data_IF_523689419692
#
_entry.id   IF_523689419692
#
_cell.length_a   1.000
_cell.length_b   1.000
_cell.length_c   1.000
_cell.angle_alpha   90.00
_cell.angle_beta   90.00
_cell.angle_gamma   90.00
#
_symmetry.space_group_name_H-M   'P 1'
#
loop_
_entity.id
_entity.type
_entity.pdbx_description
1 polymer ?
#
# COMPACT_ATOMS: atom_id res chain seq x y z
N UNK A 1 24.42 -8.53 -65.39
CA UNK A 1 23.26 -8.09 -64.93
C UNK A 1 23.39 -6.71 -63.97
N UNK A 2 23.04 -5.58 -64.63
CA UNK A 2 22.73 -3.98 -64.22
C UNK A 2 22.29 -3.87 -63.45
N UNK A 3 22.34 -3.38 -62.11
CA UNK A 3 21.82 -2.71 -60.45
C UNK A 3 20.63 -1.65 -61.91
N UNK A 4 19.76 -1.12 -61.16
CA UNK A 4 18.79 -0.22 -61.25
C UNK A 4 19.10 0.46 -60.51
N UNK A 5 19.33 2.03 -60.70
CA UNK A 5 19.62 3.14 -60.02
C UNK A 5 18.36 4.12 -60.10
N UNK A 6 17.92 4.54 -58.65
CA UNK A 6 17.08 5.46 -57.94
C UNK A 6 16.65 6.69 -59.19
N UNK A 7 15.29 7.14 -58.99
CA UNK A 7 15.21 8.98 -59.01
C UNK A 7 14.65 9.25 -57.99
N UNK A 8 15.02 10.45 -57.19
CA UNK A 8 14.73 10.99 -56.48
C UNK A 8 13.34 12.22 -56.82
N UNK A 9 12.54 11.99 -55.91
CA UNK A 9 11.52 13.69 -55.99
C UNK A 9 10.95 13.54 -54.95
N UNK A 10 11.23 14.37 -53.61
CA UNK A 10 11.13 15.67 -53.91
C UNK A 10 9.96 16.31 -52.67
N UNK A 11 10.09 16.77 -51.90
CA UNK A 11 9.36 17.42 -50.79
C UNK A 11 8.60 18.95 -51.07
N UNK A 12 7.66 18.52 -50.02
CA UNK A 12 6.79 19.89 -50.19
C UNK A 12 6.86 20.42 -48.68
N UNK A 13 7.78 21.72 -48.50
CA UNK A 13 7.77 22.04 -47.46
C UNK A 13 6.24 23.42 -46.86
N UNK A 14 6.29 23.45 -45.74
CA UNK A 14 4.94 24.61 -45.07
C UNK A 14 4.08 23.59 -44.57
N UNK A 15 3.26 23.68 -43.58
CA UNK A 15 3.53 25.45 -42.66
C UNK A 15 3.23 25.03 -40.99
N UNK A 16 4.25 25.84 -40.84
CA UNK A 16 3.77 25.79 -38.99
C UNK A 16 2.42 26.80 -39.10
N UNK A 17 2.39 26.94 -37.77
CA UNK A 17 1.63 28.29 -36.71
C UNK A 17 1.98 28.02 -36.12
N UNK A 18 3.32 28.99 -35.44
CA UNK A 18 3.72 29.93 -34.10
C UNK A 18 3.01 30.55 -34.01
N UNK A 19 2.93 31.05 -32.29
CA UNK A 19 1.84 31.41 -31.48
C UNK A 19 1.51 32.94 -31.36
N UNK A 20 0.58 33.71 -30.92
CA UNK A 20 0.27 34.87 -30.62
C UNK A 20 -1.30 35.51 -30.06
N UNK A 21 -1.23 35.42 -28.90
CA UNK A 21 -1.91 36.29 -28.00
C UNK A 21 -3.87 36.68 -28.67
N UNK A 22 -4.68 37.34 -27.52
CA UNK A 22 -3.98 37.58 -26.56
C UNK A 22 -4.32 37.39 -24.92
N UNK A 23 -4.14 37.92 -24.07
CA UNK A 23 -4.46 38.35 -22.53
C UNK A 23 -5.40 39.19 -22.62
N UNK A 24 -6.33 38.59 -21.50
CA UNK A 24 -7.59 39.60 -20.66
C UNK A 24 -7.59 39.22 -18.93
N UNK A 25 -6.96 39.95 -18.40
CA UNK A 25 -7.39 41.52 -17.66
C UNK A 25 -8.36 40.78 -16.29
N UNK A 26 -7.82 40.84 -15.33
CA UNK A 26 -8.18 40.82 -14.33
C UNK A 26 -8.74 42.20 -13.75
N UNK A 27 -9.52 42.43 -12.87
CA UNK A 27 -10.12 43.77 -12.22
C UNK A 27 -9.79 43.26 -11.36
N UNK A 28 -9.16 43.87 -10.35
CA UNK A 28 -8.99 44.23 -8.74
C UNK A 28 -9.56 45.31 -8.81
N UNK A 29 -10.53 45.23 -7.96
CA UNK A 29 -11.34 46.06 -7.02
C UNK A 29 -11.04 46.27 -5.66
N UNK A 30 -10.47 47.09 -5.33
CA UNK A 30 -9.86 47.28 -3.57
C UNK A 30 -11.62 47.66 -3.33
N UNK A 31 -11.98 46.99 -1.94
CA UNK A 31 -12.85 47.76 -0.83
C UNK A 31 -12.34 47.37 0.65
N UNK A 32 -11.66 48.10 1.44
CA UNK A 32 -11.96 48.16 2.97
C UNK A 32 -12.57 49.33 3.36
N UNK A 33 -14.09 49.47 4.47
CA UNK A 33 -14.01 49.47 5.31
C UNK A 33 -14.39 49.05 6.77
N UNK A 34 -13.40 49.03 7.50
CA UNK A 34 -14.07 49.14 9.41
C UNK A 34 -14.80 47.63 9.95
N UNK A 35 -13.61 47.26 10.94
CA UNK A 35 -14.16 46.48 11.98
C UNK A 35 -15.50 46.48 12.66
N UNK A 36 -16.36 45.75 13.16
CA UNK A 36 -16.39 46.09 14.79
C UNK A 36 -15.94 44.52 15.27
N UNK A 37 -15.33 45.16 16.58
CA UNK A 37 -15.01 43.89 18.14
C UNK A 37 -15.75 43.23 18.47
N UNK A 38 -15.95 41.87 18.16
CA UNK A 38 -16.49 41.03 18.93
C UNK A 38 -16.05 39.76 19.42
N UNK A 39 -14.89 39.99 20.42
CA UNK A 39 -14.22 38.88 21.75
C UNK A 39 -14.98 37.47 21.45
N UNK A 40 -14.80 36.37 20.83
CA UNK A 40 -15.07 35.29 21.01
C UNK A 40 -14.04 34.43 20.92
N UNK A 41 -13.73 33.37 22.12
CA UNK A 41 -12.98 32.96 22.68
C UNK A 41 -12.82 31.10 21.58
N UNK A 42 -11.81 30.56 21.09
CA UNK A 42 -11.72 29.96 20.26
C UNK A 42 -11.76 28.76 20.69
N UNK A 43 -12.28 27.69 20.75
CA UNK A 43 -12.94 26.30 21.17
C UNK A 43 -11.84 25.94 21.60
N UNK A 44 -11.10 25.67 22.34
CA UNK A 44 -10.43 24.74 22.75
C UNK A 44 -10.59 23.03 22.23
N UNK A 45 -9.97 22.34 21.48
CA UNK A 45 -9.81 21.02 21.20
C UNK A 45 -10.45 20.45 22.16
N UNK A 46 -11.10 18.99 21.63
CA UNK A 46 -11.77 18.39 22.59
C UNK A 46 -10.22 17.29 23.08
N UNK A 47 -9.89 17.26 24.63
CA UNK A 47 -9.21 16.48 24.42
C UNK A 47 -10.05 14.72 24.20
N UNK A 48 -9.31 14.32 23.56
CA UNK A 48 -9.18 12.58 23.40
C UNK A 48 -9.86 12.25 24.67
N UNK A 49 -11.25 11.40 24.78
CA UNK A 49 -11.32 10.86 26.20
C UNK A 49 -10.39 9.69 26.00
N UNK A 50 -9.58 9.55 27.12
CA UNK A 50 -9.55 8.75 27.86
C UNK A 50 -9.77 6.99 27.57
N UNK A 51 -10.06 6.55 26.32
CA UNK A 51 -10.93 5.04 26.48
C UNK A 51 -10.76 4.46 27.74
N UNK A 52 -11.66 4.12 28.49
CA UNK A 52 -11.70 3.49 29.83
C UNK A 52 -11.56 1.59 28.72
N UNK A 53 -10.35 1.25 29.31
CA UNK A 53 -9.95 -0.05 29.28
C UNK A 53 -10.81 -0.62 30.02
N UNK A 54 -11.63 -1.69 29.54
CA UNK A 54 -12.98 -2.61 29.91
C UNK A 54 -12.09 -3.90 30.85
N UNK A 55 -12.50 -4.10 32.01
CA UNK A 55 -11.41 -5.01 32.67
C UNK A 55 -10.57 -5.85 32.42
N UNK A 56 -9.07 -6.00 32.43
CA UNK A 56 -8.41 -7.02 31.85
C UNK A 56 -8.64 -8.34 33.01
N UNK A 57 -8.96 -9.19 32.54
CA UNK A 57 -8.30 -10.42 33.52
C UNK A 57 -6.80 -10.60 34.45
N UNK A 58 -6.48 -11.32 35.01
CA UNK A 58 -5.13 -11.27 35.42
C UNK A 58 -4.03 -11.23 34.47
N UNK A 59 -3.42 -10.23 34.68
CA UNK A 59 -2.16 -9.62 32.89
C UNK A 59 -1.37 -10.74 33.79
N UNK A 60 -0.93 -11.48 32.14
CA UNK A 60 0.66 -12.16 32.49
C UNK A 60 1.59 -11.10 32.72
N UNK A 61 2.26 -12.24 33.06
CA UNK A 61 3.95 -11.96 33.11
C UNK A 61 4.42 -11.19 31.80
N UNK A 62 4.25 -11.84 30.81
CA UNK A 62 4.69 -11.54 29.42
C UNK A 62 3.79 -10.32 29.01
N UNK A 63 2.48 -9.91 29.54
CA UNK A 63 2.00 -8.39 28.93
C UNK A 63 2.63 -7.28 30.00
N UNK A 64 2.56 -7.68 31.18
CA UNK A 64 3.66 -6.37 32.39
C UNK A 64 4.81 -6.12 31.09
N UNK A 65 5.62 -7.17 30.88
CA UNK A 65 6.92 -6.96 30.48
C UNK A 65 6.78 -6.09 28.97
N UNK A 66 6.09 -6.46 28.31
CA UNK A 66 5.37 -5.99 26.92
C UNK A 66 5.44 -4.34 27.37
N UNK A 67 4.24 -3.94 28.51
CA UNK A 67 3.80 -2.53 29.21
C UNK A 67 5.01 -2.02 29.46
N UNK A 68 5.74 -2.84 30.26
CA UNK A 68 7.27 -2.33 31.19
C UNK A 68 8.30 -1.76 29.41
N UNK A 69 8.18 -2.26 28.84
CA UNK A 69 8.87 -1.90 27.60
C UNK A 69 8.57 -0.74 26.51
N UNK A 70 6.88 -0.80 26.43
CA UNK A 70 6.46 0.46 25.87
C UNK A 70 6.57 1.55 26.13
N UNK A 71 6.62 1.67 28.03
CA UNK A 71 6.48 2.95 28.60
C UNK A 71 8.39 3.28 28.54
N UNK A 72 9.14 2.12 28.66
CA UNK A 72 10.35 2.74 28.12
C UNK A 72 10.75 3.35 27.05
N UNK A 73 10.06 2.78 25.27
CA UNK A 73 10.27 3.66 24.62
C UNK A 73 9.75 4.57 24.46
N UNK A 74 8.86 5.08 25.24
CA UNK A 74 7.87 6.54 25.44
C UNK A 74 8.67 7.59 25.95
N UNK A 75 9.38 7.30 27.14
CA UNK A 75 10.41 7.65 28.16
C UNK A 75 11.44 8.11 26.74
N UNK A 76 12.00 7.24 26.47
CA UNK A 76 12.84 7.53 25.24
C UNK A 76 12.44 8.73 24.07
N UNK A 77 11.85 8.45 23.42
CA UNK A 77 11.18 9.19 22.45
C UNK A 77 10.81 10.97 23.44
N UNK A 78 10.34 11.01 24.32
CA UNK A 78 10.09 12.29 25.08
C UNK A 78 11.13 12.79 25.29
N UNK A 79 12.50 11.99 25.72
CA UNK A 79 13.81 12.67 25.97
C UNK A 79 14.58 13.15 24.86
N UNK A 80 14.12 12.71 23.56
CA UNK A 80 14.82 13.37 22.11
C UNK A 80 13.79 14.60 21.99
N UNK A 81 13.03 15.01 21.88
CA UNK A 81 12.15 15.79 21.50
C UNK A 81 12.94 16.94 22.60
N UNK A 82 13.21 16.89 23.73
CA UNK A 82 13.52 17.90 24.68
C UNK A 82 14.89 18.92 24.12
N UNK A 83 15.41 20.24 23.99
CA UNK A 83 16.00 21.08 24.34
C UNK A 83 17.72 20.62 24.26
N UNK A 84 17.73 19.71 24.33
CA UNK A 84 19.01 18.60 25.09
C UNK A 84 19.30 17.43 24.17
N UNK A 85 18.64 17.12 23.99
CA UNK A 85 18.44 16.10 22.81
C UNK A 85 18.58 16.51 20.85
N UNK A 86 18.09 17.56 20.42
CA UNK A 86 18.34 17.65 18.89
C UNK A 86 19.37 18.11 18.65
N UNK A 87 20.48 18.16 18.75
CA UNK A 87 21.90 18.48 18.63
C UNK A 87 22.80 17.24 17.90
N UNK A 88 23.20 16.28 18.87
CA UNK A 88 23.64 14.89 18.66
C UNK A 88 23.60 13.78 18.92
N UNK A 89 22.19 13.48 19.74
CA UNK A 89 21.63 12.28 20.37
C UNK A 89 20.50 11.61 20.13
N UNK A 90 19.32 12.41 19.47
CA UNK A 90 18.20 12.16 19.10
C UNK A 90 17.78 10.78 18.39
N UNK A 91 18.51 10.52 17.65
CA UNK A 91 18.08 9.99 16.09
C UNK A 91 18.22 8.43 17.06
N UNK A 92 19.60 8.23 17.95
CA UNK A 92 19.78 7.12 18.50
C UNK A 92 18.75 6.48 19.89
N UNK A 93 18.25 7.58 20.34
CA UNK A 93 17.59 7.56 21.67
C UNK A 93 16.24 6.84 20.78
N UNK A 94 15.37 7.28 19.54
CA UNK A 94 14.60 7.12 18.73
C UNK A 94 14.68 5.50 17.73
N UNK A 95 15.81 5.12 17.28
CA UNK A 95 16.16 3.76 17.62
C UNK A 95 16.37 3.25 18.85
N UNK A 96 16.67 3.12 19.78
CA UNK A 96 16.21 2.59 20.62
C UNK A 96 15.02 2.22 20.79
N UNK A 97 14.44 3.53 20.87
CA UNK A 97 12.60 3.34 21.15
C UNK A 97 11.96 2.92 20.21
N UNK A 98 12.48 2.35 19.08
CA UNK A 98 11.67 1.51 18.15
C UNK A 98 12.14 0.10 18.00
N UNK A 99 13.51 -0.29 18.71
CA UNK A 99 13.63 -1.52 19.22
C UNK A 99 12.94 -2.16 20.45
N UNK A 100 13.03 -0.99 21.81
CA UNK A 100 11.88 -1.61 22.53
C UNK A 100 10.31 -1.85 21.94
N UNK A 101 10.04 -0.81 21.12
CA UNK A 101 8.47 -1.21 20.40
C UNK A 101 8.50 -2.67 20.19
N UNK A 102 9.66 -3.34 19.10
CA UNK A 102 9.64 -4.38 18.51
C UNK A 102 9.76 -5.37 19.50
N UNK A 103 10.53 -5.42 20.48
CA UNK A 103 10.67 -6.19 21.59
C UNK A 103 9.34 -6.34 22.76
N UNK A 104 8.49 -5.53 22.57
CA UNK A 104 7.30 -5.62 23.17
C UNK A 104 6.22 -6.44 22.45
N UNK A 105 6.25 -5.94 20.75
CA UNK A 105 5.13 -6.42 20.46
C UNK A 105 5.32 -8.37 20.13
N UNK A 106 6.78 -8.54 19.70
CA UNK A 106 6.83 -10.01 20.20
C UNK A 106 6.79 -10.57 21.36
N UNK A 107 7.02 -9.88 22.41
CA UNK A 107 6.29 -10.37 23.96
C UNK A 107 4.71 -10.53 23.79
N UNK A 108 4.19 -9.48 23.49
CA UNK A 108 2.63 -9.34 23.25
C UNK A 108 1.78 -10.57 22.11
N UNK A 109 2.85 -10.96 21.14
CA UNK A 109 2.84 -12.19 20.28
C UNK A 109 2.89 -13.36 21.06
N UNK A 110 3.70 -13.71 22.12
CA UNK A 110 3.86 -14.71 22.66
C UNK A 110 2.70 -14.77 24.10
N UNK A 111 2.20 -14.08 24.49
CA UNK A 111 0.69 -13.61 25.29
C UNK A 111 -0.24 -13.95 24.25
N UNK A 112 -0.32 -13.81 23.14
CA UNK A 112 -1.30 -14.00 22.16
C UNK A 112 -2.47 -12.97 21.83
N UNK A 113 -1.56 -11.46 22.58
CA UNK A 113 -2.40 -9.86 22.34
C UNK A 113 -1.92 -9.86 20.99
N UNK A 114 -2.88 -10.24 20.23
CA UNK A 114 -2.72 -9.73 18.65
C UNK A 114 -2.89 -8.14 18.63
N UNK A 115 -3.80 -7.59 18.62
CA UNK A 115 -4.06 -6.30 18.78
C UNK A 115 -3.08 -5.55 19.28
N UNK A 116 -2.70 -5.42 20.72
CA UNK A 116 -1.51 -4.60 21.59
C UNK A 116 -0.51 -5.47 20.76
N UNK A 117 -0.07 -6.18 20.06
CA UNK A 117 1.55 -6.77 19.44
C UNK A 117 1.26 -5.85 17.72
N UNK A 118 0.26 -5.42 17.06
CA UNK A 118 0.00 -4.77 15.66
C UNK A 118 0.29 -3.44 16.29
N UNK A 119 -0.56 -2.94 17.49
CA UNK A 119 -0.33 -1.45 17.71
C UNK A 119 1.21 -1.22 17.68
N UNK A 120 1.94 -2.09 18.86
CA UNK A 120 3.28 -2.10 18.89
C UNK A 120 4.44 -2.25 17.41
N UNK A 121 3.71 -2.72 16.53
CA UNK A 121 4.80 -2.72 15.37
C UNK A 121 4.41 -1.46 14.60
N UNK A 122 3.47 -0.86 14.51
CA UNK A 122 2.87 0.21 13.92
C UNK A 122 3.60 1.56 14.76
N UNK A 123 4.02 1.56 16.07
CA UNK A 123 4.24 2.58 17.05
C UNK A 123 5.84 2.45 16.12
N UNK A 124 6.72 0.81 16.17
CA UNK A 124 7.78 1.25 15.47
C UNK A 124 8.24 1.47 14.59
N UNK A 125 6.84 1.40 13.26
CA UNK A 125 7.26 1.71 12.01
C UNK A 125 7.22 2.92 11.95
N UNK A 126 6.33 3.59 12.70
CA UNK A 126 5.86 4.92 12.85
C UNK A 126 7.37 5.76 13.23
N UNK A 127 8.41 5.48 14.29
CA UNK A 127 9.96 6.07 14.63
C UNK A 127 10.35 5.52 13.26
N UNK A 128 10.74 4.47 13.22
CA UNK A 128 12.04 4.41 11.84
C UNK A 128 11.63 5.24 11.15
N UNK A 129 10.09 5.10 10.46
CA UNK A 129 9.97 6.18 9.14
C UNK A 129 10.22 7.81 9.19
N UNK A 130 10.22 8.30 10.32
CA UNK A 130 10.91 9.11 11.44
C UNK A 130 12.02 9.63 11.45
N UNK A 131 12.69 8.68 11.13
CA UNK A 131 14.25 8.69 10.79
C UNK A 131 14.78 8.04 9.74
N UNK A 132 13.92 7.78 8.51
CA UNK A 132 14.15 7.92 7.28
C UNK A 132 14.70 6.18 7.09
N UNK A 133 14.00 5.44 8.16
CA UNK A 133 14.93 4.06 8.12
C UNK A 133 13.70 2.90 7.54
N UNK A 134 13.36 3.62 6.11
CA UNK A 134 12.72 2.73 5.23
C UNK A 134 12.13 1.16 5.00
N UNK A 135 13.35 0.58 5.19
CA UNK A 135 13.52 -1.16 5.14
C UNK A 135 12.86 -1.52 6.30
N UNK A 136 13.00 -1.27 7.35
CA UNK A 136 12.80 -1.74 8.60
C UNK A 136 11.25 -1.27 9.15
N UNK A 137 10.76 0.15 8.70
CA UNK A 137 9.49 0.63 8.77
C UNK A 137 8.44 -0.41 7.71
N UNK A 138 8.65 -1.02 7.03
CA UNK A 138 8.03 -1.54 5.73
C UNK A 138 7.92 -3.48 6.17
N UNK A 139 8.87 -3.79 7.12
CA UNK A 139 9.09 -5.02 7.87
C UNK A 139 8.23 -4.98 8.91
N UNK A 140 8.69 -3.95 9.85
CA UNK A 140 7.63 -3.86 10.92
C UNK A 140 5.84 -3.86 10.79
N UNK A 141 5.71 -2.89 9.41
CA UNK A 141 4.36 -3.01 9.12
C UNK A 141 3.65 -4.10 8.59
N UNK A 142 4.44 -4.67 8.16
CA UNK A 142 4.09 -6.52 7.51
C UNK A 142 4.09 -7.29 8.85
N UNK A 143 4.85 -7.24 9.47
CA UNK A 143 4.11 -8.02 10.65
C UNK A 143 3.36 -7.55 11.37
N UNK A 144 3.11 -6.35 11.35
CA UNK A 144 1.50 -5.69 12.06
C UNK A 144 0.51 -6.51 11.36
N UNK A 145 0.21 -6.32 10.27
CA UNK A 145 -0.30 -6.65 8.78
C UNK A 145 -0.29 -8.69 9.12
N UNK A 146 0.17 -9.18 9.67
CA UNK A 146 0.41 -10.38 9.71
C UNK A 146 -0.57 -11.07 11.09
N UNK A 147 -0.03 -9.67 11.91
CA UNK A 147 -0.44 -10.10 13.16
C UNK A 147 -1.89 -9.51 13.46
N UNK A 148 -2.56 -8.36 12.93
CA UNK A 148 -4.01 -7.89 12.59
C UNK A 148 -4.28 -9.15 11.43
N UNK A 149 -4.10 -9.78 10.87
CA UNK A 149 -5.34 -10.90 9.85
C UNK A 149 -5.94 -11.28 10.60
N UNK A 150 -5.38 -11.77 12.22
CA UNK A 150 -6.14 -12.61 13.05
C UNK A 150 -7.34 -12.36 14.06
N UNK A 151 -7.56 -10.68 13.86
CA UNK A 151 -8.73 -9.94 14.99
C UNK A 151 -9.09 -9.01 14.41
N UNK A 152 -8.49 -8.41 13.02
CA UNK A 152 -8.73 -7.22 12.76
C UNK A 152 -8.16 -6.85 11.34
N UNK A 153 -8.99 -7.41 10.26
CA UNK A 153 -8.52 -7.49 8.68
C UNK A 153 -8.30 -6.42 7.88
N UNK A 154 -9.62 -5.23 8.78
CA UNK A 154 -8.82 -4.01 7.61
C UNK A 154 -8.11 -3.44 8.31
N UNK A 155 -7.38 -3.18 9.71
CA UNK A 155 -6.30 -2.80 9.88
C UNK A 155 -5.30 -3.70 9.40
N UNK A 156 -5.64 -5.10 9.08
CA UNK A 156 -4.25 -5.55 8.48
C UNK A 156 -3.86 -4.54 7.11
N UNK A 157 -5.21 -4.32 6.22
CA UNK A 157 -5.50 -4.04 4.66
C UNK A 157 -4.77 -2.54 5.07
N UNK A 158 -4.66 -1.82 6.00
CA UNK A 158 -4.02 -0.35 6.36
C UNK A 158 -2.23 -0.80 6.53
N UNK A 159 -2.08 -1.44 7.16
CA UNK A 159 -0.75 -1.84 7.83
C UNK A 159 0.04 -2.15 6.34
N UNK A 160 -0.67 -3.42 5.29
CA UNK A 160 -0.03 -4.02 3.74
C UNK A 160 -0.18 -3.07 3.02
N UNK A 161 -0.88 -1.73 3.12
CA UNK A 161 -0.77 -0.41 1.98
C UNK A 161 0.60 0.18 2.50
N UNK A 162 0.28 0.57 3.58
CA UNK A 162 1.40 1.41 4.17
C UNK A 162 2.85 0.83 4.04
N UNK A 163 2.98 -0.60 3.73
CA UNK A 163 4.05 -1.19 3.45
C UNK A 163 4.35 -1.16 2.14
N UNK A 164 3.37 -1.32 1.13
CA UNK A 164 3.57 -1.32 -0.24
C UNK A 164 4.02 -0.06 -0.64
N UNK A 165 3.15 0.96 -0.35
CA UNK A 165 3.75 2.19 -0.14
C UNK A 165 5.52 2.32 -0.49
N UNK A 166 5.84 2.21 0.49
CA UNK A 166 7.05 2.57 1.21
C UNK A 166 7.74 1.35 -0.15
N UNK A 167 7.99 -0.04 -0.15
CA UNK A 167 8.50 -0.76 -1.20
C UNK A 167 8.33 -0.36 -2.44
N UNK A 168 7.17 0.67 -2.66
CA UNK A 168 7.56 1.09 -3.73
C UNK A 168 8.08 2.25 -4.30
N UNK A 169 8.31 3.11 -2.99
CA UNK A 169 9.22 4.10 -2.93
C UNK A 169 10.24 3.74 -2.83
N UNK A 170 10.66 2.70 -2.70
CA UNK A 170 12.33 1.99 -2.48
C UNK A 170 12.93 1.33 -3.84
N UNK A 171 11.83 1.68 -5.20
CA UNK A 171 11.62 0.66 -6.55
C UNK A 171 11.87 -0.65 -6.10
N UNK A 172 11.21 -1.36 -4.98
CA UNK A 172 11.00 -3.12 -4.65
C UNK A 172 9.74 -3.20 -5.07
N UNK A 173 9.19 -3.26 -6.52
CA UNK A 173 7.78 -3.51 -6.77
C UNK A 173 7.32 -4.89 -7.12
N UNK A 174 8.46 -6.16 -7.34
CA UNK A 174 7.81 -7.30 -7.05
C UNK A 174 7.73 -7.34 -5.30
N UNK A 175 8.09 -6.85 -4.04
CA UNK A 175 7.87 -6.53 -2.80
C UNK A 175 6.85 -6.14 -2.96
N UNK A 176 5.89 -4.76 -3.18
CA UNK A 176 4.67 -3.95 -3.31
C UNK A 176 3.67 -5.20 -4.11
N UNK A 177 4.02 -5.46 -4.87
CA UNK A 177 3.06 -6.46 -5.73
C UNK A 177 2.56 -7.83 -4.62
N UNK A 178 3.43 -8.29 -3.60
CA UNK A 178 3.27 -9.11 -2.82
C UNK A 178 2.45 -8.90 -2.11
N UNK A 179 2.60 -7.69 -1.56
CA UNK A 179 1.71 -6.76 -0.74
C UNK A 179 0.48 -6.62 -0.96
N UNK A 180 0.15 -5.87 -2.05
CA UNK A 180 -1.19 -5.89 -3.24
C UNK A 180 -2.10 -7.29 -3.21
N UNK A 181 -1.17 -7.88 -3.42
CA UNK A 181 -1.87 -10.00 -3.82
C UNK A 181 -2.18 -9.88 -2.48
N UNK A 182 -1.87 -9.73 -0.99
CA UNK A 182 -2.26 -10.55 0.49
C UNK A 182 -3.04 -9.04 1.01
N UNK A 183 -3.41 -7.84 0.45
CA UNK A 183 -4.74 -7.11 0.83
C UNK A 183 -5.49 -7.35 0.34
N UNK A 184 -5.41 -8.05 -0.87
CA UNK A 184 -6.64 -8.70 -2.06
C UNK A 184 -7.23 -9.67 -1.86
N UNK A 185 -6.11 -11.01 -0.95
CA UNK A 185 -7.02 -12.01 -0.27
C UNK A 185 -7.35 -11.72 0.57
N UNK A 186 -7.12 -10.78 1.78
CA UNK A 186 -8.05 -10.27 2.64
C UNK A 186 -9.07 -9.57 2.52
N UNK A 187 -9.29 -8.99 1.41
CA UNK A 187 -10.54 -8.16 1.34
C UNK A 187 -11.35 -9.76 0.67
N UNK A 188 -11.09 -10.63 -0.12
CA UNK A 188 -11.48 -11.81 -0.95
C UNK A 188 -11.97 -12.15 0.26
N UNK A 189 -11.12 -13.34 1.16
CA UNK A 189 -11.44 -14.10 2.04
C UNK A 189 -12.44 -13.26 3.56
N UNK A 190 -11.94 -12.64 4.39
CA UNK A 190 -12.19 -11.74 5.51
C UNK A 190 -13.17 -10.37 5.43
N UNK A 191 -13.29 -9.80 4.19
CA UNK A 191 -14.28 -8.53 3.80
C UNK A 191 -15.49 -8.96 3.12
N UNK A 192 -15.11 -9.51 1.76
CA UNK A 192 -15.97 -10.06 0.99
C UNK A 192 -16.13 -8.80 0.14
N UNK A 193 -15.04 -8.15 0.47
CA UNK A 193 -15.11 -6.86 -1.08
C UNK A 193 -14.12 -7.19 -1.99
N UNK A 194 -14.91 -7.99 -3.26
CA UNK A 194 -14.42 -8.50 -4.52
C UNK A 194 -14.28 -7.49 -5.07
N UNK A 195 -14.58 -5.79 -5.47
CA UNK A 195 -14.24 -4.86 -5.96
C UNK A 195 -13.20 -4.21 -5.33
N UNK A 196 -12.59 -4.00 -4.18
CA UNK A 196 -11.69 -3.78 -3.57
C UNK A 196 -10.37 -4.93 -4.06
N UNK A 197 -10.91 -6.19 -3.70
CA UNK A 197 -10.08 -6.85 -4.29
C UNK A 197 -9.52 -7.08 -5.48
N UNK A 198 -10.06 -6.95 -6.80
CA UNK A 198 -9.96 -6.55 -8.03
C UNK A 198 -8.91 -5.44 -8.09
N UNK A 199 -9.01 -4.31 -7.51
CA UNK A 199 -8.17 -3.51 -7.95
C UNK A 199 -6.63 -3.58 -7.78
N UNK A 200 -6.78 -3.87 -6.49
CA UNK A 200 -5.45 -4.73 -6.00
C UNK A 200 -4.45 -5.94 -6.51
N UNK A 201 -5.67 -6.45 -7.51
CA UNK A 201 -5.12 -7.21 -7.28
C UNK A 201 -4.28 -7.19 -9.39
N UNK A 202 -4.63 -6.57 -9.70
CA UNK A 202 -4.60 -5.99 -11.01
C UNK A 202 -3.62 -4.83 -10.73
N UNK A 203 -3.69 -3.88 -9.70
CA UNK A 203 -2.62 -3.32 -9.41
C UNK A 203 -1.02 -4.49 -9.05
N UNK A 204 -1.29 -5.30 -8.41
CA UNK A 204 -0.25 -6.84 -8.39
C UNK A 204 0.09 -7.10 -9.52
N UNK A 205 -0.68 -7.60 -10.63
CA UNK A 205 -0.33 -7.86 -11.71
C UNK A 205 0.48 -6.69 -12.41
N UNK A 206 0.04 -5.73 -12.78
CA UNK A 206 1.10 -4.31 -13.28
C UNK A 206 2.60 -4.28 -12.86
N UNK A 207 2.57 -4.53 -11.51
CA UNK A 207 3.86 -4.55 -10.75
C UNK A 207 4.43 -5.50 -11.13
N UNK A 208 4.06 -6.86 -11.48
CA UNK A 208 4.17 -7.95 -12.12
C UNK A 208 4.56 -8.15 -13.34
N UNK A 209 3.88 -7.41 -14.25
CA UNK A 209 4.30 -7.39 -16.14
C UNK A 209 5.65 -6.20 -15.74
N UNK A 210 5.70 -5.64 -14.84
CA UNK A 210 6.66 -4.60 -15.50
C UNK A 210 8.08 -5.09 -14.99
N UNK A 211 7.86 -5.94 -13.89
CA UNK A 211 9.46 -6.62 -13.32
C UNK A 211 9.43 -7.98 -14.32
N UNK A 212 9.23 -8.18 -15.76
CA UNK A 212 9.29 -9.42 -16.27
C UNK A 212 8.52 -10.22 -15.91
N UNK A 213 7.60 -10.80 -14.62
CA UNK A 213 7.38 -11.60 -13.77
C UNK A 213 6.17 -12.44 -14.11
N UNK A 214 5.88 -12.23 -15.69
CA UNK A 214 4.62 -12.76 -15.92
C UNK A 214 3.77 -13.96 -15.55
N UNK A 215 4.63 -14.71 -15.30
CA UNK A 215 4.08 -16.18 -14.75
C UNK A 215 3.48 -15.70 -13.05
N UNK A 216 3.96 -14.85 -12.44
CA UNK A 216 2.92 -14.21 -10.98
C UNK A 216 1.49 -13.06 -11.68
N UNK A 217 1.80 -11.96 -12.02
CA UNK A 217 1.01 -11.22 -13.42
C UNK A 217 -0.06 -12.18 -13.47
N UNK A 218 -0.10 -13.46 -14.11
CA UNK A 218 -0.85 -14.15 -14.81
C UNK A 218 -2.16 -14.94 -13.28
N UNK A 219 -1.20 -15.17 -12.10
CA UNK A 219 -1.76 -15.54 -11.04
C UNK A 219 -2.64 -14.81 -10.44
N UNK A 220 -2.44 -13.57 -10.41
CA UNK A 220 -3.15 -12.46 -10.37
C UNK A 220 -4.34 -12.11 -11.00
N UNK A 221 -3.74 -12.13 -12.67
CA UNK A 221 -5.07 -11.91 -13.35
C UNK A 221 -5.58 -13.07 -13.13
N UNK A 222 -5.50 -14.27 -13.29
CA UNK A 222 -6.67 -15.16 -12.96
C UNK A 222 -7.43 -14.55 -11.57
N UNK A 223 -7.13 -14.42 -10.81
CA UNK A 223 -7.68 -14.15 -9.28
C UNK A 223 -8.78 -13.10 -9.76
N UNK A 224 -8.00 -12.06 -10.38
CA UNK A 224 -9.39 -11.11 -11.28
C UNK A 224 -10.17 -11.20 -12.29
N UNK A 225 -10.15 -12.37 -13.03
CA UNK A 225 -11.20 -12.69 -13.50
C UNK A 225 -12.42 -13.65 -12.96
N UNK A 226 -11.66 -14.59 -12.17
CA UNK A 226 -12.43 -15.05 -11.11
C UNK A 226 -13.01 -14.26 -10.00
N UNK A 227 -12.84 -13.13 -10.02
CA UNK A 227 -13.89 -12.12 -8.95
C UNK A 227 -14.52 -11.91 -9.93
N UNK A 228 -14.14 -10.85 -11.09
CA UNK A 228 -15.05 -10.92 -12.13
C UNK A 228 -16.33 -11.24 -12.29
N UNK A 229 -16.33 -12.56 -12.65
CA UNK A 229 -17.24 -13.48 -13.21
C UNK A 229 -18.18 -13.79 -11.42
N UNK A 230 -17.53 -13.49 -10.35
CA UNK A 230 -18.22 -13.73 -8.92
C UNK A 230 -19.59 -12.06 -9.56
N UNK A 231 -18.73 -11.00 -9.45
CA UNK A 231 -19.77 -9.27 -10.01
C UNK A 231 -20.25 -9.73 -10.99
N UNK A 232 -20.75 -11.10 -12.20
CA UNK A 232 -21.39 -10.99 -13.27
C UNK A 232 -21.02 -10.08 -14.60
N UNK A 233 -19.68 -9.65 -14.03
CA UNK A 233 -18.88 -8.68 -14.76
C UNK A 233 -18.33 -9.73 -16.26
N UNK A 234 -18.74 -10.83 -16.58
CA UNK A 234 -18.22 -11.78 -17.96
C UNK A 234 -17.39 -11.12 -18.63
N UNK A 235 -17.63 -9.67 -19.51
CA UNK A 235 -16.94 -9.47 -20.18
C UNK A 235 -15.77 -9.19 -20.05
N UNK A 236 -15.62 -8.97 -19.45
CA UNK A 236 -14.11 -8.29 -18.42
C UNK A 236 -13.21 -9.91 -17.95
N UNK A 237 -14.02 -10.78 -17.24
CA UNK A 237 -13.24 -11.55 -16.80
C UNK A 237 -13.12 -12.84 -18.25
N UNK A 238 -13.53 -12.45 -19.39
CA UNK A 238 -13.59 -13.50 -20.64
C UNK A 238 -12.05 -12.83 -21.88
N UNK A 239 -12.00 -11.62 -20.99
CA UNK A 239 -11.26 -10.98 -21.93
C UNK A 239 -9.71 -11.19 -21.08
N UNK A 240 -9.73 -11.15 -19.74
CA UNK A 240 -8.31 -11.33 -19.05
C UNK A 240 -7.97 -12.73 -19.30
N UNK A 241 -9.26 -14.16 -19.29
CA UNK A 241 -9.46 -15.20 -19.49
C UNK A 241 -8.03 -15.63 -21.02
N UNK A 242 -8.71 -14.76 -21.96
CA UNK A 242 -8.36 -14.92 -23.22
C UNK A 242 -6.69 -14.69 -23.38
N UNK A 243 -6.18 -13.27 -22.46
CA UNK A 243 -4.91 -12.86 -22.55
C UNK A 243 -4.00 -13.85 -22.06
N UNK A 244 -4.63 -14.21 -20.70
CA UNK A 244 -3.78 -15.66 -20.14
C UNK A 244 -3.60 -16.39 -20.89
N UNK A 245 -4.88 -17.31 -21.65
CA UNK A 245 -5.05 -18.25 -21.95
C UNK A 245 -3.65 -18.18 -23.46
N UNK A 246 -3.65 -16.48 -24.44
CA UNK A 246 -2.92 -16.70 -25.45
C UNK A 246 -1.58 -16.63 -24.79
N UNK A 247 -1.62 -16.14 -23.62
CA UNK A 247 0.01 -16.10 -23.17
C UNK A 247 0.72 -17.46 -22.87
N UNK A 248 -0.27 -18.07 -22.04
CA UNK A 248 0.15 -19.42 -22.08
C UNK A 248 0.47 -20.42 -22.95
N UNK A 249 -0.40 -20.57 -24.46
CA UNK A 249 -0.18 -20.89 -25.36
C UNK A 249 1.31 -20.53 -26.08
N UNK A 250 1.43 -19.65 -26.42
CA UNK A 250 2.50 -18.88 -27.06
C UNK A 250 3.80 -19.20 -26.16
N UNK A 251 3.87 -19.32 -24.56
CA UNK A 251 5.03 -19.50 -23.95
C UNK A 251 5.41 -21.08 -23.49
N UNK A 252 4.11 -22.06 -23.74
CA UNK A 252 4.98 -23.08 -23.84
C UNK A 252 4.62 -24.12 -24.76
N UNK A 253 5.55 -24.01 -25.31
CA UNK A 253 5.70 -25.54 -26.43
C UNK A 253 5.52 -26.91 -25.98
N UNK A 254 3.85 -27.01 -26.33
CA UNK A 254 3.72 -28.47 -26.02
C UNK A 254 1.92 -28.41 -26.24
N UNK A 255 1.55 -28.47 -27.93
CA UNK A 255 0.08 -29.07 -28.08
C UNK A 255 -0.67 -30.29 -27.15
N UNK A 256 -0.60 -30.32 -26.13
CA UNK A 256 -1.04 -31.18 -25.17
C UNK A 256 -1.95 -31.16 -24.08
N UNK A 257 -2.35 -29.94 -23.59
CA UNK A 257 -3.57 -30.00 -22.48
C UNK A 257 -4.07 -29.08 -23.07
N UNK A 258 -4.50 -28.79 -24.68
CA UNK A 258 -5.90 -28.22 -24.88
C UNK A 258 -6.93 -28.89 -24.39
N UNK A 259 -6.78 -30.13 -23.37
CA UNK A 259 -8.27 -31.23 -23.23
C UNK A 259 -8.92 -30.34 -22.11
N UNK A 260 -7.93 -29.76 -21.23
CA UNK A 260 -9.02 -29.89 -19.88
C UNK A 260 -9.67 -28.69 -19.61
N UNK A 261 -8.78 -27.02 -20.50
CA UNK A 261 -9.72 -25.64 -20.03
C UNK A 261 -10.76 -25.63 -21.62
N UNK A 262 -11.27 -26.52 -23.12
CA UNK A 262 -11.96 -26.30 -23.45
C UNK A 262 -13.50 -27.09 -22.93
N UNK A 263 -13.07 -27.92 -22.31
CA UNK A 263 -14.41 -28.39 -21.24
C UNK A 263 -15.08 -27.26 -20.52
N UNK A 264 -14.60 -26.55 -19.46
CA UNK A 264 -15.36 -25.23 -18.99
C UNK A 264 -15.97 -24.15 -20.40
N UNK A 265 -15.36 -24.02 -21.04
CA UNK A 265 -15.79 -23.08 -22.07
C UNK A 265 -17.26 -24.00 -22.42
N UNK A 266 -17.25 -25.38 -23.05
CA UNK A 266 -18.13 -25.96 -23.88
C UNK A 266 -19.27 -25.96 -23.12
N UNK A 267 -18.94 -25.65 -21.55
CA UNK A 267 -20.19 -26.38 -20.70
C UNK A 267 -21.05 -25.07 -20.10
N UNK A 268 -20.60 -23.84 -21.10
CA UNK A 268 -21.56 -22.80 -20.59
C UNK A 268 -21.85 -22.02 -22.20
N UNK A 269 -21.70 -23.11 -22.86
CA UNK A 269 -22.60 -22.76 -24.22
C UNK A 269 -23.91 -23.53 -24.66
#
# INVERSE_FOLDING_TARGET
>A
MAEPQIPEGGSPAAEEPSPDGPAASEPNSTDKPDSPTTTEAAPTAPKQPTAAAKPAGPETPQEKKAREYIAQAEKKMKSSQTFLGGLFGGAAKMEDAADLYVRAANTYKVAKKWKDAGDAFCLAADVQMKLDVKHEAGSNLVEAGQVYKREDPKRAVECYSQAAEIYTDMGRFTMAARYHSNIAEICESELGDFEQAITHYEQAADYYKGEDSTGSANKCLLKVAHMAAMLQQFDKAAGIFEEVFVYLVCTHTLAYQLGTYACVICHYF
#
